data_IF_645522931791
#
_entry.id   IF_645522931791
#
_cell.length_a   1.000
_cell.length_b   1.000
_cell.length_c   1.000
_cell.angle_alpha   90.00
_cell.angle_beta   90.00
_cell.angle_gamma   90.00
#
_symmetry.space_group_name_H-M   'P 1'
#
loop_
_entity.id
_entity.type
_entity.pdbx_description
1 polymer ?
#
# COMPACT_ATOMS: atom_id res chain seq x y z
N UNK A 1 -4.25 -53.39 -9.20
CA UNK A 1 -3.56 -52.16 -8.21
C UNK A 1 -2.08 -52.52 -8.31
N UNK A 2 -1.98 -53.89 -6.92
CA UNK A 2 -0.32 -53.53 -7.14
C UNK A 2 0.58 -53.82 -8.09
N UNK A 3 0.60 -54.38 -9.23
CA UNK A 3 1.28 -54.02 -10.42
C UNK A 3 1.46 -53.14 -11.32
N UNK A 4 0.31 -51.74 -11.10
CA UNK A 4 0.61 -50.22 -11.41
C UNK A 4 0.92 -49.52 -10.57
N UNK A 5 0.96 -49.80 -9.54
CA UNK A 5 1.73 -49.42 -8.21
C UNK A 5 3.27 -49.39 -8.25
N UNK A 6 3.53 -51.28 -8.17
CA UNK A 6 5.44 -50.91 -8.18
C UNK A 6 5.68 -50.62 -9.77
N UNK A 7 5.09 -50.73 -11.18
CA UNK A 7 5.55 -50.10 -12.07
C UNK A 7 5.86 -48.28 -11.91
N UNK A 8 4.60 -47.80 -11.46
CA UNK A 8 5.18 -46.61 -10.78
C UNK A 8 6.47 -46.41 -10.13
N UNK A 9 6.60 -46.94 -9.26
CA UNK A 9 7.69 -46.67 -8.31
C UNK A 9 8.52 -47.03 -8.49
N UNK A 10 8.64 -47.84 -9.48
CA UNK A 10 10.29 -48.51 -10.53
C UNK A 10 10.50 -47.07 -11.75
N UNK A 11 9.44 -46.50 -12.42
CA UNK A 11 9.52 -45.34 -13.07
C UNK A 11 10.39 -44.15 -12.29
N UNK A 12 9.67 -43.89 -11.25
CA UNK A 12 10.35 -42.68 -10.09
C UNK A 12 11.92 -42.67 -9.67
N UNK A 13 11.60 -44.41 -9.45
CA UNK A 13 13.51 -44.38 -9.05
C UNK A 13 14.23 -44.43 -10.64
N UNK A 14 13.84 -44.63 -11.87
CA UNK A 14 14.25 -44.57 -12.98
C UNK A 14 14.84 -42.74 -13.35
N UNK A 15 13.57 -42.36 -13.04
CA UNK A 15 13.56 -40.45 -13.32
C UNK A 15 14.93 -40.51 -12.27
N UNK A 16 14.37 -40.44 -10.85
CA UNK A 16 14.92 -40.45 -9.40
C UNK A 16 16.67 -40.48 -10.24
N UNK A 17 17.34 -41.77 -10.28
CA UNK A 17 18.59 -42.10 -10.98
C UNK A 17 19.09 -40.97 -12.38
N UNK A 18 18.56 -40.59 -12.85
CA UNK A 18 18.77 -40.19 -14.28
C UNK A 18 18.76 -38.44 -13.60
N UNK A 19 17.87 -37.71 -12.67
CA UNK A 19 18.40 -36.45 -12.40
C UNK A 19 19.79 -36.60 -11.04
N UNK A 20 19.76 -37.56 -10.43
CA UNK A 20 20.68 -37.66 -9.79
C UNK A 20 22.21 -37.99 -10.49
N UNK A 21 22.34 -38.79 -11.71
CA UNK A 21 23.46 -38.73 -12.31
C UNK A 21 23.75 -37.83 -13.05
N UNK A 22 22.35 -36.97 -13.62
CA UNK A 22 22.59 -35.59 -14.15
C UNK A 22 23.19 -34.61 -13.74
N UNK A 23 22.97 -34.24 -12.14
CA UNK A 23 23.43 -33.50 -11.40
C UNK A 23 24.67 -33.96 -10.97
N UNK A 24 25.63 -34.90 -10.86
CA UNK A 24 26.49 -35.48 -10.63
C UNK A 24 27.38 -34.53 -11.54
N UNK A 25 27.08 -34.84 -12.92
CA UNK A 25 27.29 -34.48 -14.08
C UNK A 25 27.91 -33.26 -13.97
N UNK A 26 26.83 -32.41 -14.00
CA UNK A 26 26.80 -31.03 -14.15
C UNK A 26 28.06 -30.46 -13.12
N UNK A 27 27.81 -30.51 -11.62
CA UNK A 27 28.41 -30.45 -10.70
C UNK A 27 30.06 -30.87 -10.72
N UNK A 28 30.52 -31.79 -11.42
CA UNK A 28 31.66 -32.64 -11.90
C UNK A 28 32.16 -31.53 -13.14
N UNK A 29 31.41 -31.27 -13.69
CA UNK A 29 31.63 -30.35 -15.13
C UNK A 29 32.06 -28.64 -14.42
N UNK A 30 30.95 -28.47 -13.19
CA UNK A 30 30.93 -26.94 -12.82
C UNK A 30 32.31 -26.81 -11.77
N UNK A 31 32.71 -27.91 -11.03
CA UNK A 31 33.88 -27.52 -10.27
C UNK A 31 35.22 -27.79 -11.66
N UNK A 32 35.66 -28.25 -12.57
CA UNK A 32 36.31 -28.83 -13.27
C UNK A 32 36.70 -27.59 -14.17
N UNK A 33 35.58 -26.91 -14.46
CA UNK A 33 35.64 -25.41 -15.23
C UNK A 33 36.40 -24.41 -14.28
N UNK A 34 35.78 -24.52 -13.00
CA UNK A 34 35.94 -23.45 -12.06
C UNK A 34 37.64 -23.43 -11.89
N UNK A 35 38.40 -24.98 -11.27
CA UNK A 35 39.60 -25.15 -11.26
C UNK A 35 40.61 -24.45 -12.36
N UNK A 36 40.15 -24.40 -13.76
CA UNK A 36 40.73 -24.30 -14.09
C UNK A 36 40.75 -22.85 -15.03
N UNK A 37 39.79 -22.41 -14.33
CA UNK A 37 39.68 -20.39 -14.29
C UNK A 37 40.86 -19.49 -13.87
N UNK A 38 41.41 -18.85 -14.12
CA UNK A 38 42.30 -17.79 -13.51
C UNK A 38 41.77 -17.03 -12.34
N UNK A 39 41.80 -16.39 -11.18
CA UNK A 39 41.43 -15.83 -10.28
C UNK A 39 39.99 -15.17 -10.49
N UNK A 40 40.11 -14.44 -11.42
CA UNK A 40 38.97 -13.28 -11.68
C UNK A 40 38.16 -13.98 -12.63
N UNK A 41 38.13 -14.85 -13.27
CA UNK A 41 37.52 -16.02 -13.77
C UNK A 41 36.19 -16.71 -12.78
N UNK A 42 37.26 -17.00 -11.83
CA UNK A 42 36.53 -18.20 -10.51
C UNK A 42 35.57 -17.15 -9.68
N UNK A 43 35.97 -15.71 -9.60
CA UNK A 43 35.19 -14.89 -8.64
C UNK A 43 34.12 -14.63 -9.74
N UNK A 44 34.34 -14.13 -11.08
CA UNK A 44 33.36 -14.02 -11.88
C UNK A 44 32.13 -15.35 -12.04
N UNK A 45 32.66 -16.37 -12.15
CA UNK A 45 31.79 -17.88 -12.91
C UNK A 45 30.90 -18.04 -11.17
N UNK A 46 31.44 -17.40 -9.83
CA UNK A 46 31.22 -17.25 -8.65
C UNK A 46 29.97 -16.81 -8.57
N UNK A 47 29.94 -15.14 -8.97
CA UNK A 47 29.08 -14.37 -9.26
C UNK A 47 27.73 -14.66 -9.71
N UNK A 48 28.23 -15.54 -10.96
CA UNK A 48 26.99 -15.50 -11.56
C UNK A 48 26.48 -16.85 -10.86
N UNK A 49 26.70 -17.51 -10.46
CA UNK A 49 26.17 -19.51 -9.86
C UNK A 49 25.50 -18.74 -8.72
N UNK A 50 25.84 -17.40 -7.91
CA UNK A 50 24.93 -16.86 -6.92
C UNK A 50 23.91 -16.13 -7.64
N UNK A 51 23.62 -15.12 -8.57
CA UNK A 51 22.64 -14.80 -9.16
C UNK A 51 22.05 -15.86 -9.64
N UNK A 52 22.48 -16.77 -10.24
CA UNK A 52 21.44 -17.67 -10.88
C UNK A 52 20.98 -18.95 -9.68
N UNK A 53 21.47 -19.19 -8.75
CA UNK A 53 20.99 -19.69 -6.96
C UNK A 53 19.58 -18.72 -6.58
N UNK A 54 20.30 -17.37 -6.27
CA UNK A 54 19.26 -16.73 -6.08
C UNK A 54 17.97 -16.38 -6.67
N UNK A 55 18.06 -16.50 -8.35
CA UNK A 55 16.72 -16.51 -9.23
C UNK A 55 16.28 -17.98 -8.80
N UNK A 56 16.68 -18.73 -8.78
CA UNK A 56 16.00 -20.18 -8.56
C UNK A 56 15.01 -19.97 -7.50
N UNK A 57 15.95 -19.61 -6.54
CA UNK A 57 15.28 -19.34 -5.32
C UNK A 57 14.01 -18.57 -5.23
N UNK A 58 14.10 -17.54 -5.77
CA UNK A 58 12.66 -16.59 -6.10
C UNK A 58 11.38 -17.30 -7.15
N UNK A 59 12.40 -18.06 -8.16
CA UNK A 59 11.05 -18.67 -8.52
C UNK A 59 10.51 -19.98 -7.86
N UNK A 60 11.54 -20.48 -7.73
CA UNK A 60 10.89 -21.63 -6.06
C UNK A 60 9.82 -21.26 -4.69
N UNK A 61 9.81 -19.94 -4.36
CA UNK A 61 9.34 -18.89 -3.66
C UNK A 61 7.58 -18.86 -3.92
N UNK A 62 8.39 -18.16 -5.65
CA UNK A 62 6.95 -18.05 -6.31
C UNK A 62 5.87 -19.00 -6.40
N UNK A 63 6.68 -19.91 -6.80
CA UNK A 63 5.99 -20.92 -7.15
C UNK A 63 5.28 -21.96 -6.16
N UNK A 64 5.43 -21.58 -4.83
CA UNK A 64 5.67 -22.26 -3.71
C UNK A 64 5.91 -23.70 -3.79
N UNK A 65 7.40 -23.72 -3.77
CA UNK A 65 7.65 -25.40 -4.55
C UNK A 65 7.52 -26.33 -3.02
N UNK A 66 6.89 -27.18 -3.16
CA UNK A 66 6.30 -28.24 -2.50
C UNK A 66 5.77 -27.78 -1.01
N UNK A 67 4.95 -26.80 -1.15
CA UNK A 67 4.23 -25.83 -0.36
C UNK A 67 5.28 -24.93 0.86
N UNK A 68 6.55 -25.43 0.86
CA UNK A 68 7.73 -24.46 1.56
C UNK A 68 7.70 -23.10 2.12
N UNK A 69 7.37 -22.25 0.86
CA UNK A 69 7.01 -20.69 0.84
C UNK A 69 5.58 -20.16 0.97
N UNK A 70 4.18 -21.24 0.92
CA UNK A 70 3.55 -20.52 0.64
C UNK A 70 2.88 -19.87 -0.16
N UNK A 71 1.63 -20.13 -0.54
CA UNK A 71 1.10 -18.70 -1.61
C UNK A 71 1.40 -17.20 -2.13
N UNK A 72 1.64 -17.05 -3.42
CA UNK A 72 1.86 -15.78 -3.67
C UNK A 72 0.99 -14.92 -4.54
N UNK A 73 0.71 -13.78 -4.85
CA UNK A 73 0.05 -13.57 -5.51
C UNK A 73 0.33 -13.98 -7.11
N UNK A 74 -0.96 -14.69 -7.64
CA UNK A 74 -0.99 -14.96 -9.07
C UNK A 74 -0.96 -13.57 -9.94
N UNK A 75 -0.55 -14.15 -11.08
CA UNK A 75 -0.48 -12.80 -12.63
C UNK A 75 -2.58 -12.39 -12.74
N UNK A 76 -3.06 -13.14 -12.22
CA UNK A 76 -4.57 -12.91 -12.44
C UNK A 76 -4.98 -11.57 -11.61
N UNK A 77 -4.28 -11.99 -10.42
CA UNK A 77 -4.76 -11.21 -8.99
C UNK A 77 -4.02 -10.12 -9.12
N UNK A 78 -3.08 -9.54 -9.82
CA UNK A 78 -2.01 -8.49 -10.31
C UNK A 78 -2.65 -7.68 -11.06
N UNK A 79 -3.15 -8.00 -11.99
CA UNK A 79 -4.78 -7.41 -12.99
C UNK A 79 -5.49 -7.03 -13.24
N UNK A 80 -6.19 -7.62 -11.80
CA UNK A 80 -7.12 -7.23 -11.53
C UNK A 80 -7.30 -7.05 -10.03
N UNK A 81 -6.75 -6.57 -9.27
CA UNK A 81 -6.57 -6.02 -8.07
C UNK A 81 -7.75 -5.41 -7.40
N UNK A 82 -8.17 -5.92 -6.39
CA UNK A 82 -9.66 -5.42 -5.69
C UNK A 82 -9.09 -4.23 -5.04
N UNK A 83 -9.52 -3.59 -5.22
CA UNK A 83 -9.70 -2.15 -4.50
C UNK A 83 -10.95 -1.53 -3.69
N UNK A 84 -10.63 -2.00 -2.28
CA UNK A 84 -12.15 -1.31 -1.60
C UNK A 84 -12.34 -0.32 -1.86
N UNK A 85 -13.14 0.31 -2.84
CA UNK A 85 -14.09 1.98 -3.42
C UNK A 85 -15.36 2.14 -2.21
N UNK A 86 -15.17 3.23 -2.05
CA UNK A 86 -16.37 3.48 -0.83
C UNK A 86 -17.42 4.06 -1.79
N UNK A 87 -18.68 3.48 -1.15
CA UNK A 87 -20.13 3.45 -1.86
C UNK A 87 -20.58 4.72 -1.43
N UNK A 88 -21.17 5.51 -2.30
CA UNK A 88 -21.53 7.14 -1.94
C UNK A 88 -23.19 6.94 -2.05
N UNK A 89 -24.21 7.37 -0.89
CA UNK A 89 -25.21 7.66 -1.12
C UNK A 89 -25.47 9.06 -1.43
N UNK A 90 -26.63 9.03 -2.38
CA UNK A 90 -27.13 10.93 -2.36
C UNK A 90 -28.64 10.66 -2.44
N UNK A 91 -29.16 11.97 -2.16
CA UNK A 91 -30.24 12.50 -1.75
C UNK A 91 -31.04 12.62 -3.09
N UNK A 92 -32.47 13.03 -2.90
CA UNK A 92 -33.02 13.17 -4.87
C UNK A 92 -32.73 14.71 -5.03
N UNK A 93 -32.07 15.43 -4.13
CA UNK A 93 -31.91 16.65 -4.65
C UNK A 93 -30.15 16.16 -5.61
N UNK A 94 -29.63 15.09 -5.29
CA UNK A 94 -27.83 15.31 -5.74
C UNK A 94 -27.15 15.44 -4.84
N UNK A 95 -27.14 15.54 -3.97
CA UNK A 95 -26.36 15.82 -2.70
C UNK A 95 -25.89 14.46 -2.01
N UNK A 96 -24.36 14.30 -1.76
CA UNK A 96 -23.63 13.63 -1.02
C UNK A 96 -24.02 13.96 0.58
N UNK A 97 -25.02 12.70 0.68
CA UNK A 97 -25.49 12.81 2.23
C UNK A 97 -24.47 11.75 3.12
N UNK A 98 -23.22 10.78 2.54
CA UNK A 98 -22.95 9.51 3.10
C UNK A 98 -22.32 9.19 2.09
N UNK A 99 -21.43 8.13 3.16
CA UNK A 99 -20.34 7.63 2.22
C UNK A 99 -20.37 5.91 2.94
N UNK A 100 -20.47 4.60 2.68
CA UNK A 100 -20.00 3.38 3.20
C UNK A 100 -18.61 2.90 3.07
N UNK A 101 -17.92 2.71 3.81
CA UNK A 101 -16.91 2.38 3.15
C UNK A 101 -16.36 1.46 4.75
N UNK A 102 -15.20 0.40 3.99
CA UNK A 102 -14.65 -0.09 5.07
C UNK A 102 -13.13 0.32 5.08
N UNK A 103 -12.67 0.79 3.74
CA UNK A 103 -11.43 2.05 4.00
C UNK A 103 -11.76 3.33 3.08
N UNK A 104 -11.72 4.60 3.87
CA UNK A 104 -12.41 6.15 3.30
C UNK A 104 -11.41 6.22 2.49
N UNK A 105 -11.75 5.29 0.64
CA UNK A 105 -10.53 5.67 -0.68
C UNK A 105 -11.72 6.57 -1.62
N UNK A 106 -11.34 7.01 -2.45
CA UNK A 106 -11.87 7.95 -3.01
C UNK A 106 -10.81 8.15 -4.83
N UNK A 107 -10.75 7.43 -5.49
CA UNK A 107 -9.64 6.99 -6.47
C UNK A 107 -9.86 8.48 -7.38
N UNK A 108 -8.48 8.67 -7.71
CA UNK A 108 -7.92 9.69 -8.94
C UNK A 108 -7.40 9.24 -10.17
N UNK A 109 -7.22 9.99 -10.77
CA UNK A 109 -6.91 9.20 -12.11
C UNK A 109 -5.38 10.03 -12.10
N UNK A 110 -4.18 9.68 -12.87
CA UNK A 110 -3.14 10.48 -12.72
C UNK A 110 -2.68 11.68 -13.89
N UNK A 111 -3.72 12.00 -14.40
CA UNK A 111 -3.67 12.96 -14.59
C UNK A 111 -4.13 14.64 -13.66
N UNK A 112 -5.24 13.98 -12.60
CA UNK A 112 -5.46 14.84 -11.03
C UNK A 112 -4.63 14.80 -10.56
N UNK A 113 -3.40 13.89 -10.12
CA UNK A 113 -2.29 14.47 -9.19
C UNK A 113 -1.40 15.30 -9.92
N UNK A 114 -0.95 16.39 -8.92
CA UNK A 114 -0.25 17.17 -8.91
C UNK A 114 1.44 16.88 -9.63
N UNK A 115 1.64 17.15 -10.37
CA UNK A 115 3.75 16.96 -10.51
C UNK A 115 4.50 17.31 -9.09
N UNK A 116 3.47 18.21 -8.64
CA UNK A 116 4.86 18.06 -7.24
C UNK A 116 4.43 17.09 -5.99
N UNK A 117 3.32 16.25 -6.65
CA UNK A 117 3.37 15.23 -5.34
C UNK A 117 3.82 14.30 -6.02
N UNK A 118 4.14 13.81 -6.91
CA UNK A 118 5.00 12.76 -7.69
C UNK A 118 6.14 12.97 -7.66
N UNK A 119 6.71 14.26 -7.68
CA UNK A 119 8.26 14.69 -7.44
C UNK A 119 8.60 14.46 -6.10
N UNK A 120 7.71 15.31 -5.08
CA UNK A 120 7.76 14.84 -3.66
C UNK A 120 8.11 13.13 -3.33
N UNK A 121 7.39 12.38 -3.84
CA UNK A 121 7.30 11.21 -3.29
C UNK A 121 8.41 10.06 -3.81
N UNK A 122 8.84 10.72 -5.36
CA UNK A 122 10.00 9.87 -6.08
C UNK A 122 11.36 10.42 -5.44
N UNK A 123 10.81 11.81 -5.04
CA UNK A 123 12.77 12.60 -4.44
C UNK A 123 13.03 11.44 -2.85
N UNK A 124 11.70 11.64 -2.39
CA UNK A 124 11.98 10.83 -0.49
C UNK A 124 11.68 10.01 -0.61
N UNK A 125 11.33 8.80 -1.42
CA UNK A 125 10.98 7.51 -0.91
C UNK A 125 12.00 6.43 -2.29
N UNK A 126 11.76 6.93 -3.20
CA UNK A 126 12.69 6.20 -4.12
C UNK A 126 13.16 6.84 -5.30
N UNK A 127 14.47 7.71 -5.10
CA UNK A 127 14.50 8.47 -6.71
C UNK A 127 15.24 8.06 -7.74
N UNK A 128 15.39 6.88 -7.48
CA UNK A 128 15.49 6.05 -8.93
C UNK A 128 14.68 5.47 -9.25
N UNK A 129 13.29 5.80 -8.88
CA UNK A 129 12.04 5.14 -9.49
C UNK A 129 12.04 4.60 -11.33
N UNK A 130 12.35 5.92 -11.76
CA UNK A 130 11.95 5.62 -13.02
C UNK A 130 13.63 4.75 -13.99
N UNK A 131 14.37 4.12 -13.25
CA UNK A 131 15.36 3.48 -13.38
C UNK A 131 16.12 2.01 -13.09
N UNK A 132 15.02 1.70 -12.44
CA UNK A 132 14.77 0.34 -11.88
C UNK A 132 13.38 -0.06 -12.01
N UNK A 133 13.55 -1.87 -12.48
CA UNK A 133 12.47 -2.35 -12.54
C UNK A 133 11.47 -3.42 -11.42
N UNK A 134 11.42 -2.46 -10.33
CA UNK A 134 10.67 -2.98 -9.32
C UNK A 134 11.23 -3.01 -7.70
N UNK A 135 13.21 -3.41 -8.53
CA UNK A 135 13.48 -3.72 -7.49
C UNK A 135 14.93 -2.75 -7.55
N UNK A 136 15.32 -2.07 -6.56
CA UNK A 136 16.64 -0.67 -6.64
C UNK A 136 17.76 -1.60 -5.99
N UNK A 137 18.55 -2.27 -7.09
CA UNK A 137 19.32 -3.07 -6.56
C UNK A 137 20.74 -2.25 -5.64
N UNK A 138 21.17 -0.60 -6.72
CA UNK A 138 21.82 0.08 -6.06
C UNK A 138 21.61 0.39 -4.65
N UNK A 139 20.33 0.87 -4.37
CA UNK A 139 19.73 0.97 -2.97
C UNK A 139 20.08 -0.05 -2.10
N UNK A 140 19.76 -1.22 -2.38
CA UNK A 140 19.87 -2.56 -1.89
C UNK A 140 21.44 -2.11 -1.20
N UNK A 141 21.89 -2.60 -2.27
CA UNK A 141 23.72 -2.31 -2.02
C UNK A 141 24.37 -0.82 -0.93
N UNK A 142 23.66 -0.17 -1.09
CA UNK A 142 23.83 1.03 -0.54
C UNK A 142 23.23 0.72 1.35
N UNK A 143 22.26 0.60 1.18
CA UNK A 143 21.74 0.22 2.44
C UNK A 143 22.49 -1.12 3.20
N UNK A 144 22.99 -2.05 2.67
CA UNK A 144 23.81 -3.32 3.29
C UNK A 144 25.00 -2.61 3.79
N UNK A 145 25.76 -1.93 2.42
CA UNK A 145 26.76 -1.05 3.08
C UNK A 145 26.95 -0.31 4.40
N UNK A 146 25.99 0.73 3.96
CA UNK A 146 25.65 1.42 5.28
C UNK A 146 25.03 0.66 6.90
N UNK A 147 24.38 -0.61 6.69
CA UNK A 147 24.40 -1.29 7.72
C UNK A 147 25.66 -1.53 8.44
N UNK A 148 26.67 -2.19 7.49
CA UNK A 148 27.95 -3.05 8.22
C UNK A 148 29.04 -1.73 8.66
N UNK A 149 28.54 -0.46 8.13
CA UNK A 149 29.53 0.31 8.12
C UNK A 149 28.90 1.08 9.61
N UNK A 150 27.52 1.35 9.91
CA UNK A 150 27.28 2.22 10.65
C UNK A 150 26.49 1.44 11.91
N UNK A 151 26.10 0.32 11.43
CA UNK A 151 24.74 -0.24 12.33
C UNK A 151 23.33 -0.07 12.26
N UNK A 152 23.13 0.99 11.68
CA UNK A 152 21.64 1.45 10.88
C UNK A 152 21.45 1.33 9.09
N UNK A 153 20.62 0.66 8.43
CA UNK A 153 20.15 0.94 7.58
C UNK A 153 19.26 1.65 7.20
N UNK A 154 19.78 2.59 6.04
CA UNK A 154 18.43 3.29 5.33
C UNK A 154 17.51 2.56 4.73
N UNK A 155 16.28 3.24 4.40
CA UNK A 155 15.01 2.22 3.67
C UNK A 155 15.57 2.29 2.30
N UNK A 156 15.49 0.78 1.54
CA UNK A 156 16.10 -0.06 0.85
C UNK A 156 14.59 -0.39 -0.30
N UNK A 157 13.22 0.45 -0.03
CA UNK A 157 12.44 -0.64 -0.21
C UNK A 157 11.58 0.50 -1.57
N UNK A 158 11.67 0.06 -2.32
CA UNK A 158 11.23 0.89 -3.59
C UNK A 158 9.32 1.35 -3.64
N UNK A 159 8.91 1.85 -4.33
CA UNK A 159 7.57 2.72 -4.09
C UNK A 159 6.80 1.29 -4.61
N UNK A 160 7.28 0.67 -5.86
CA UNK A 160 6.38 -0.64 -6.52
C UNK A 160 6.45 -1.72 -5.04
N UNK A 161 7.25 -1.62 -4.22
CA UNK A 161 7.70 -3.05 -3.14
C UNK A 161 6.80 -2.41 -2.31
N UNK A 162 6.83 -1.09 -1.98
CA UNK A 162 5.58 -0.13 -1.04
C UNK A 162 4.15 -0.80 -1.44
N UNK A 163 3.97 -0.11 -2.55
CA UNK A 163 2.20 -0.61 -3.56
C UNK A 163 1.95 -2.26 -3.06
N UNK A 164 3.03 -3.01 -3.79
CA UNK A 164 2.86 -4.62 -3.35
C UNK A 164 2.22 -5.00 -1.74
N UNK A 165 3.17 -4.59 -0.83
CA UNK A 165 2.90 -4.93 0.61
C UNK A 165 1.31 -4.53 0.98
N UNK A 166 1.28 -2.65 0.39
CA UNK A 166 0.21 -1.97 0.41
C UNK A 166 -1.44 -2.97 -0.04
N UNK A 167 -1.48 -3.27 -1.37
CA UNK A 167 -2.49 -3.48 -1.78
C UNK A 167 -2.77 -4.95 -2.10
N UNK A 168 -1.91 -6.04 -1.74
CA UNK A 168 -1.92 -7.03 -1.77
C UNK A 168 -2.07 -7.86 -0.64
N UNK A 169 -1.46 -6.66 0.31
CA UNK A 169 -1.21 -7.29 1.91
C UNK A 169 -0.34 -8.19 2.12
N UNK A 170 0.64 -8.60 0.90
CA UNK A 170 1.79 -9.69 0.94
C UNK A 170 1.61 -10.45 2.40
N UNK A 171 2.26 -9.72 3.44
CA UNK A 171 2.74 -10.00 4.60
C UNK A 171 1.35 -9.97 5.70
N UNK A 172 0.27 -10.24 5.80
CA UNK A 172 -0.97 -10.52 6.44
C UNK A 172 -1.58 -11.38 5.77
N UNK A 173 -2.40 -11.29 4.81
CA UNK A 173 -3.46 -12.73 3.86
C UNK A 173 -1.86 -13.60 3.07
N UNK A 174 -0.91 -13.73 2.81
CA UNK A 174 -0.30 -14.73 2.53
C UNK A 174 0.25 -15.66 3.37
N UNK A 175 0.41 -16.67 3.45
CA UNK A 175 0.82 -17.98 4.36
C UNK A 175 2.29 -17.59 3.37
N UNK A 176 3.32 -17.90 4.85
CA UNK A 176 4.85 -18.38 4.74
C UNK A 176 5.20 -19.82 4.62
N UNK A 177 4.14 -20.43 4.27
CA UNK A 177 4.74 -22.19 4.55
C UNK A 177 5.18 -22.43 5.38
N UNK A 178 5.41 -23.59 5.31
CA UNK A 178 6.45 -24.67 5.99
C UNK A 178 7.86 -24.09 6.26
N UNK A 179 8.21 -23.08 6.03
CA UNK A 179 9.82 -22.65 6.39
C UNK A 179 9.51 -21.18 7.10
N UNK A 180 8.48 -20.53 7.36
CA UNK A 180 8.04 -19.41 7.58
C UNK A 180 8.03 -19.50 8.98
N UNK A 181 7.79 -21.23 9.69
CA UNK A 181 7.23 -21.48 10.89
C UNK A 181 9.21 -21.04 11.43
N UNK A 182 10.40 -21.44 10.87
CA UNK A 182 11.57 -20.71 11.73
C UNK A 182 11.90 -19.45 11.90
N UNK A 183 11.88 -18.75 12.81
CA UNK A 183 13.11 -17.60 13.39
C UNK A 183 13.48 -17.07 12.28
N UNK A 184 12.77 -15.86 11.85
CA UNK A 184 13.95 -15.28 10.98
C UNK A 184 13.52 -15.25 9.29
N UNK A 185 13.26 -16.29 8.86
CA UNK A 185 13.50 -17.16 7.80
C UNK A 185 11.83 -16.89 7.09
N UNK A 186 11.05 -16.01 8.41
CA UNK A 186 9.73 -15.59 7.84
C UNK A 186 9.23 -14.41 6.73
N UNK A 187 9.89 -13.79 7.50
CA UNK A 187 10.52 -11.87 7.42
C UNK A 187 11.46 -12.26 6.00
N UNK A 188 12.46 -12.87 5.70
CA UNK A 188 12.97 -13.05 4.02
C UNK A 188 12.28 -13.72 2.63
N UNK A 189 10.87 -14.35 3.65
CA UNK A 189 10.51 -15.17 2.54
C UNK A 189 9.07 -14.11 2.33
N UNK A 190 8.69 -12.87 2.83
CA UNK A 190 7.43 -12.19 2.79
C UNK A 190 8.51 -11.04 1.92
N UNK A 191 9.82 -10.35 2.37
CA UNK A 191 10.55 -10.05 1.17
C UNK A 191 10.81 -10.59 0.11
N UNK A 192 11.00 -11.36 -0.56
CA UNK A 192 11.07 -12.14 -1.82
C UNK A 192 9.88 -12.13 -2.40
N UNK A 193 8.51 -12.53 -1.79
CA UNK A 193 8.10 -12.31 -2.39
C UNK A 193 7.13 -11.12 -2.66
N UNK A 194 7.46 -9.48 -2.02
CA UNK A 194 7.25 -8.57 -1.93
C UNK A 194 8.66 -8.18 -3.59
N UNK A 195 9.39 -8.51 -3.71
CA UNK A 195 9.94 -8.37 -4.79
C UNK A 195 9.26 -9.11 -5.83
N UNK A 196 9.31 -10.20 -6.02
CA UNK A 196 9.22 -10.93 -7.00
C UNK A 196 7.52 -10.54 -7.75
N UNK A 197 6.34 -10.10 -7.02
CA UNK A 197 5.64 -9.51 -7.24
C UNK A 197 5.84 -8.04 -7.57
N UNK A 198 6.73 -7.24 -7.11
CA UNK A 198 7.02 -5.97 -7.60
C UNK A 198 7.87 -5.82 -8.94
N UNK A 199 8.34 -7.20 -9.70
CA UNK A 199 8.49 -7.36 -11.27
C UNK A 199 7.67 -7.72 -11.70
N UNK A 200 6.49 -8.55 -11.24
CA UNK A 200 5.18 -8.85 -11.90
C UNK A 200 4.68 -7.59 -12.29
N UNK A 201 4.29 -6.40 -11.28
CA UNK A 201 3.81 -5.11 -11.65
C UNK A 201 4.23 -4.81 -12.25
N UNK A 202 5.99 -4.14 -12.36
CA UNK A 202 6.59 -3.71 -13.80
C UNK A 202 6.44 -3.89 -14.78
N UNK A 203 6.22 -5.69 -15.11
CA UNK A 203 5.70 -6.15 -16.52
C UNK A 203 4.64 -5.99 -17.05
N UNK A 204 3.71 -5.44 -16.25
CA UNK A 204 2.17 -4.95 -16.47
C UNK A 204 1.62 -3.64 -16.49
N UNK A 205 2.38 -2.60 -16.07
CA UNK A 205 2.04 -1.84 -15.48
C UNK A 205 2.81 -0.45 -15.79
N UNK A 206 3.09 1.01 -16.63
CA UNK A 206 4.14 1.92 -16.87
C UNK A 206 4.00 2.45 -15.31
N UNK A 207 5.11 2.90 -15.07
CA UNK A 207 5.13 3.82 -13.92
C UNK A 207 4.55 4.97 -13.69
N UNK A 208 3.70 5.10 -14.41
CA UNK A 208 2.37 6.48 -14.36
C UNK A 208 1.54 5.52 -13.73
N UNK A 209 1.28 4.17 -14.30
CA UNK A 209 -0.08 3.85 -13.66
C UNK A 209 0.42 2.94 -11.74
N UNK A 210 1.61 2.97 -11.64
CA UNK A 210 2.15 2.34 -10.65
C UNK A 210 2.15 3.21 -9.61
N UNK A 211 2.24 4.71 -9.84
CA UNK A 211 2.38 5.97 -8.95
C UNK A 211 0.87 5.86 -8.97
N UNK A 212 -0.37 6.07 -9.64
CA UNK A 212 -1.76 5.98 -9.83
C UNK A 212 -1.62 5.13 -8.77
N UNK A 213 -1.87 3.71 -8.68
CA UNK A 213 -2.36 2.47 -8.01
C UNK A 213 -1.61 2.82 -6.47
N UNK A 214 -0.34 3.73 -6.05
CA UNK A 214 -0.07 3.62 -5.42
C UNK A 214 -0.54 4.99 -4.66
N UNK A 215 -0.38 6.15 -5.16
CA UNK A 215 -1.73 7.23 -4.72
C UNK A 215 -3.01 6.80 -4.23
N UNK A 216 -3.55 5.96 -4.67
CA UNK A 216 -4.83 5.64 -4.39
C UNK A 216 -4.80 4.59 -3.23
N UNK A 217 -3.85 3.78 -3.08
CA UNK A 217 -3.76 2.75 -2.01
C UNK A 217 -2.87 3.58 -0.90
N UNK A 218 -2.40 4.04 -0.72
CA UNK A 218 -1.87 3.96 0.57
C UNK A 218 -2.50 4.87 1.70
N UNK A 219 -2.21 4.42 2.71
CA UNK A 219 -2.76 4.69 4.03
C UNK A 219 -1.82 6.06 4.84
N UNK A 220 -2.75 7.01 4.60
CA UNK A 220 -2.28 8.59 5.27
C UNK A 220 -3.05 9.05 6.89
N UNK A 221 -3.17 7.91 7.32
CA UNK A 221 -3.55 7.53 8.81
C UNK A 221 -5.03 8.70 8.71
N UNK A 222 -5.18 8.61 10.19
CA UNK A 222 -7.04 9.55 10.25
C UNK A 222 -7.69 8.93 9.55
N UNK A 223 -7.96 7.73 8.95
CA UNK A 223 -8.77 7.14 8.17
C UNK A 223 -8.55 7.52 6.69
N UNK A 224 -7.73 8.08 6.33
CA UNK A 224 -7.49 8.43 4.75
C UNK A 224 -6.70 8.07 4.22
N UNK A 225 -7.50 6.63 3.53
CA UNK A 225 -6.61 5.88 2.63
C UNK A 225 -6.97 6.59 0.95
N UNK A 226 -5.63 6.58 0.43
CA UNK A 226 -5.49 7.06 -0.87
C UNK A 226 -5.31 8.81 -0.66
N UNK A 227 -4.62 9.74 -2.04
CA UNK A 227 -4.12 11.03 -1.90
C UNK A 227 -5.47 12.35 -1.66
N UNK A 228 -6.07 11.31 -2.08
CA UNK A 228 -7.47 12.78 -2.38
C UNK A 228 -8.28 12.60 -1.68
N UNK A 229 -8.43 11.41 -0.55
CA UNK A 229 -9.07 11.67 0.78
C UNK A 229 -7.73 12.46 1.65
N UNK A 230 -6.49 11.79 1.77
CA UNK A 230 -5.68 12.63 2.40
C UNK A 230 -5.60 14.07 2.14
N UNK A 231 -5.97 14.41 0.89
CA UNK A 231 -5.84 16.14 0.55
C UNK A 231 -7.19 16.64 1.58
N UNK A 232 -8.17 16.26 1.12
CA UNK A 232 -9.51 16.15 1.74
C UNK A 232 -9.38 16.55 3.23
N UNK A 233 -8.84 15.47 3.73
CA UNK A 233 -8.90 15.61 5.23
C UNK A 233 -8.24 16.35 6.12
N UNK A 234 -6.79 16.54 5.56
CA UNK A 234 -5.77 16.95 6.31
C UNK A 234 -5.87 18.60 5.55
N UNK A 235 -6.14 19.16 4.60
CA UNK A 235 -5.88 20.75 3.88
C UNK A 235 -7.31 21.21 3.68
N UNK A 236 -8.71 20.45 3.38
CA UNK A 236 -9.63 20.62 2.33
C UNK A 236 -9.55 20.69 1.01
N UNK A 237 -8.44 20.29 0.49
CA UNK A 237 -7.99 20.41 -0.84
C UNK A 237 -8.10 19.51 -1.77
N UNK A 238 -7.71 19.25 -3.01
CA UNK A 238 -7.83 18.34 -3.78
C UNK A 238 -6.35 18.08 -4.45
N UNK A 239 -5.66 16.93 -5.10
CA UNK A 239 -4.93 16.28 -5.71
C UNK A 239 -4.11 17.20 -6.75
N UNK A 240 -4.89 18.01 -6.76
CA UNK A 240 -3.89 18.39 -8.59
C UNK A 240 -4.06 20.57 -7.82
N UNK A 241 -4.44 20.69 -6.79
CA UNK A 241 -4.46 22.22 -6.11
C UNK A 241 -3.80 22.03 -4.93
N UNK A 242 -3.20 20.74 -4.72
CA UNK A 242 -2.19 20.55 -3.49
C UNK A 242 -0.67 21.44 -3.45
N UNK A 243 -0.30 22.64 -2.91
CA UNK A 243 0.93 23.30 -2.55
C UNK A 243 2.22 22.31 -2.06
N UNK A 244 3.36 22.92 -2.14
CA UNK A 244 4.32 22.24 -2.06
C UNK A 244 4.49 21.77 -0.41
N UNK A 245 4.52 22.36 0.28
CA UNK A 245 4.62 22.33 1.89
C UNK A 245 3.57 21.25 2.13
N UNK A 246 2.37 21.02 1.85
CA UNK A 246 0.83 19.79 2.34
C UNK A 246 1.90 18.99 1.57
N UNK A 247 2.07 18.98 0.26
CA UNK A 247 2.76 17.50 -0.67
C UNK A 247 3.48 16.98 0.29
N UNK A 248 4.77 17.62 1.20
CA UNK A 248 5.58 17.43 2.03
C UNK A 248 4.93 16.87 2.64
N UNK A 249 4.23 17.48 3.78
CA UNK A 249 3.48 16.82 4.79
C UNK A 249 3.07 15.37 4.79
N UNK A 250 2.20 15.50 3.46
CA UNK A 250 1.29 14.31 3.31
C UNK A 250 2.73 12.95 3.15
N UNK A 251 3.75 13.37 2.34
CA UNK A 251 4.74 12.09 1.64
C UNK A 251 5.39 12.04 3.17
N UNK A 252 5.89 13.36 3.68
CA UNK A 252 6.50 12.78 5.40
C UNK A 252 5.67 11.77 6.59
N UNK A 253 4.18 11.90 6.33
CA UNK A 253 3.29 11.22 7.07
C UNK A 253 3.36 9.57 6.58
N UNK A 254 3.89 9.31 5.35
CA UNK A 254 3.74 8.04 5.13
C UNK A 254 4.53 7.06 5.55
N UNK A 255 5.99 7.79 6.12
CA UNK A 255 7.05 6.76 7.04
C UNK A 255 6.40 6.21 8.24
N UNK A 256 5.39 7.11 8.93
CA UNK A 256 5.24 5.99 9.82
C UNK A 256 3.96 7.47 10.42
N UNK A 257 2.37 6.42 10.20
CA UNK A 257 1.38 7.26 10.09
C UNK A 257 0.83 8.34 11.22
N UNK A 258 1.25 7.33 12.29
CA UNK A 258 0.63 8.24 13.91
C UNK A 258 1.90 9.30 14.31
N UNK A 259 2.77 8.67 14.20
CA UNK A 259 3.84 9.58 14.71
C UNK A 259 4.27 10.68 14.27
N UNK A 260 4.30 10.80 12.56
CA UNK A 260 4.27 12.02 11.72
C UNK A 260 2.53 12.48 11.79
N UNK A 261 1.96 12.47 12.09
CA UNK A 261 0.27 12.88 12.09
C UNK A 261 0.20 14.21 12.16
N UNK A 262 -0.03 15.37 11.18
CA UNK A 262 0.06 16.33 11.60
C UNK A 262 -1.07 17.00 12.58
N UNK A 263 -2.32 15.98 12.69
CA UNK A 263 -3.43 16.30 13.82
C UNK A 263 -3.15 16.18 15.07
N UNK A 264 -1.99 14.87 15.42
CA UNK A 264 -2.01 14.04 16.29
C UNK A 264 -0.65 14.73 16.89
N UNK A 265 0.56 14.78 16.48
CA UNK A 265 1.95 15.37 16.43
C UNK A 265 2.50 16.15 15.78
N UNK A 266 2.24 17.22 15.57
CA UNK A 266 2.55 18.68 14.93
C UNK A 266 3.67 18.91 14.91
N UNK A 267 4.44 18.70 16.12
CA UNK A 267 5.85 18.73 15.94
C UNK A 267 6.84 18.21 15.10
N UNK A 268 6.42 16.47 15.36
CA UNK A 268 7.24 15.50 14.94
C UNK A 268 6.67 15.62 13.17
N UNK A 269 5.85 16.41 12.95
CA UNK A 269 5.31 16.20 11.21
C UNK A 269 5.71 17.33 10.60
N UNK A 270 6.09 18.46 11.26
CA UNK A 270 6.91 19.81 11.16
C UNK A 270 8.12 19.44 10.79
N UNK A 271 9.32 18.55 11.77
CA UNK A 271 10.44 18.63 11.35
C UNK A 271 10.58 17.08 10.29
N UNK A 272 9.78 16.53 9.98
CA UNK A 272 9.98 15.08 9.28
C UNK A 272 9.53 16.23 7.49
N UNK A 273 8.54 16.88 7.76
CA UNK A 273 7.80 17.37 6.49
C UNK A 273 9.66 18.50 6.10
N UNK A 274 10.09 18.83 6.76
CA UNK A 274 11.00 19.75 6.69
C UNK A 274 12.57 18.92 5.64
N UNK A 275 12.33 17.59 6.63
CA UNK A 275 13.16 16.50 5.98
C UNK A 275 13.07 16.56 4.70
N UNK A 276 11.75 16.24 4.14
CA UNK A 276 10.78 15.86 3.12
C UNK A 276 11.43 17.47 1.89
N UNK A 277 11.77 18.46 2.44
CA UNK A 277 11.63 19.78 1.82
C UNK A 277 12.95 19.90 1.63
N UNK A 278 13.79 19.06 2.42
CA UNK A 278 15.31 19.11 2.07
C UNK A 278 15.97 18.08 0.89
N UNK A 279 15.08 17.24 1.13
CA UNK A 279 14.99 16.06 -0.28
C UNK A 279 14.65 16.63 -1.39
N UNK A 280 13.38 17.62 -1.93
CA UNK A 280 13.51 18.18 -3.25
C UNK A 280 14.30 19.18 -3.21
N UNK A 281 15.43 19.92 -1.98
CA UNK A 281 16.11 20.90 -2.39
C UNK A 281 17.27 20.29 -3.15
N UNK A 282 17.90 18.77 -2.74
CA UNK A 282 18.70 17.95 -3.00
C UNK A 282 18.90 17.16 -4.46
N UNK A 283 17.51 16.90 -4.91
CA UNK A 283 17.14 17.10 -6.22
C UNK A 283 16.46 18.01 -7.09
N UNK A 284 17.01 19.03 -6.73
CA UNK A 284 17.08 20.29 -7.67
C UNK A 284 15.45 20.66 -8.17
N UNK A 285 14.44 20.38 -7.18
CA UNK A 285 13.12 20.29 -7.08
C UNK A 285 12.68 22.32 -6.89
N UNK A 286 13.32 22.65 -5.65
CA UNK A 286 13.15 23.81 -5.08
C UNK A 286 14.80 24.25 -4.72
N UNK A 287 14.88 25.24 -4.98
CA UNK A 287 16.16 26.22 -4.84
C UNK A 287 16.10 26.68 -3.46
N UNK A 288 17.49 27.13 -2.80
CA UNK A 288 17.75 27.66 -1.36
C UNK A 288 16.70 28.57 -1.01
N UNK A 289 16.70 29.61 -2.00
CA UNK A 289 15.44 30.64 -1.22
C UNK A 289 14.78 30.16 -1.30
N UNK A 290 13.51 28.91 -1.70
CA UNK A 290 12.52 28.39 -1.83
C UNK A 290 12.14 27.86 -0.61
N UNK A 291 13.16 26.83 -0.66
CA UNK A 291 13.74 26.17 0.76
C UNK A 291 13.21 26.75 1.98
N UNK A 292 14.49 28.09 2.09
CA UNK A 292 14.31 28.54 3.40
C UNK A 292 13.05 29.44 3.63
N UNK A 293 12.23 29.70 2.66
CA UNK A 293 10.97 30.67 2.46
C UNK A 293 10.12 29.48 3.17
N UNK A 294 9.84 28.25 2.81
CA UNK A 294 8.70 27.11 3.28
C UNK A 294 8.93 26.73 3.91
N UNK A 295 10.40 26.20 4.65
CA UNK A 295 10.56 25.74 6.09
C UNK A 295 9.90 27.00 7.23
N UNK A 296 9.91 27.97 6.95
CA UNK A 296 9.50 29.09 7.58
C UNK A 296 8.12 29.13 8.02
N UNK A 297 7.41 28.66 7.01
CA UNK A 297 5.72 28.52 7.19
C UNK A 297 5.26 27.65 8.29
N UNK A 298 4.63 27.49 8.95
CA UNK A 298 3.76 26.92 9.85
C UNK A 298 2.95 25.78 8.97
N UNK A 299 2.93 24.47 9.68
CA UNK A 299 1.42 23.76 8.98
C UNK A 299 0.39 24.31 9.48
N UNK A 300 -0.65 24.87 8.06
CA UNK A 300 -1.53 24.98 8.40
C UNK A 300 -2.84 23.95 8.39
N UNK A 301 -3.19 23.77 8.93
CA UNK A 301 -4.38 22.23 9.05
C UNK A 301 -5.69 22.84 8.73
N UNK A 302 -6.45 22.27 7.97
CA UNK A 302 -8.13 22.20 7.62
C UNK A 302 -8.84 21.43 7.84
N UNK A 303 -8.46 20.59 9.12
CA UNK A 303 -8.90 19.02 9.30
C UNK A 303 -9.97 18.87 9.14
N UNK A 304 -10.54 17.93 8.19
CA UNK A 304 -11.91 17.32 8.34
C UNK A 304 -12.17 15.79 8.36
N UNK A 305 -11.99 14.97 8.53
CA UNK A 305 -12.17 13.94 9.18
C UNK A 305 -13.90 13.42 8.75
N UNK A 306 -14.03 12.77 7.53
CA UNK A 306 -15.02 12.06 7.18
C UNK A 306 -15.35 11.14 8.70
N UNK A 307 -16.65 10.63 9.04
CA UNK A 307 -16.19 9.77 9.45
C UNK A 307 -18.23 9.24 9.35
N UNK A 308 -18.27 8.24 9.27
CA UNK A 308 -18.74 7.31 8.85
C UNK A 308 -20.33 8.06 10.02
N UNK A 309 -20.59 7.91 11.21
CA UNK A 309 -21.10 8.58 12.47
C UNK A 309 -21.57 10.08 12.39
N UNK A 310 -20.51 10.68 11.19
CA UNK A 310 -20.50 12.22 11.32
C UNK A 310 -21.32 12.22 9.75
N UNK A 311 -22.42 13.64 9.84
CA UNK A 311 -22.87 14.47 8.65
C UNK A 311 -24.38 14.28 8.49
N UNK A 312 -25.84 14.22 7.79
CA UNK A 312 -26.36 14.50 7.55
C UNK A 312 -27.53 13.21 7.93
N UNK A 313 -28.36 13.21 7.86
CA UNK A 313 -29.31 11.99 7.71
C UNK A 313 -28.47 10.61 8.52
N UNK A 314 -28.08 10.41 9.27
CA UNK A 314 -27.15 9.41 10.14
C UNK A 314 -28.03 8.13 10.57
N UNK A 315 -29.43 8.38 11.14
CA UNK A 315 -30.25 7.10 10.91
C UNK A 315 -30.82 6.34 9.85
N UNK A 316 -30.90 7.47 8.70
CA UNK A 316 -31.92 7.38 7.18
C UNK A 316 -30.18 6.15 7.11
N UNK A 317 -29.73 6.41 7.05
CA UNK A 317 -28.00 6.23 6.24
C UNK A 317 -28.19 4.76 7.10
N UNK A 318 -28.51 4.51 8.26
CA UNK A 318 -28.13 3.11 9.10
C UNK A 318 -29.09 2.19 8.45
N UNK A 319 -30.20 2.78 8.55
CA UNK A 319 -31.36 1.75 7.44
C UNK A 319 -31.49 1.39 6.38
N UNK A 320 -31.03 2.29 5.42
CA UNK A 320 -30.63 2.29 3.86
C UNK A 320 -29.40 1.16 4.51
N UNK A 321 -27.95 1.12 4.92
CA UNK A 321 -27.38 -0.05 5.01
C UNK A 321 -27.70 -1.28 5.21
N UNK A 322 -28.86 -1.35 6.21
CA UNK A 322 -29.03 -2.71 7.05
C UNK A 322 -30.11 -3.17 5.42
N UNK A 323 -31.12 -2.66 4.37
CA UNK A 323 -31.68 -3.05 3.81
C UNK A 323 -31.00 -3.17 2.33
N UNK A 324 -29.33 -2.62 2.43
CA UNK A 324 -28.99 -3.02 1.00
C UNK A 324 -27.84 -4.22 1.51
N UNK A 325 -27.89 -4.39 2.51
CA UNK A 325 -27.24 -5.98 2.99
C UNK A 325 -27.43 -7.19 2.52
N UNK A 326 -29.29 -7.45 2.73
CA UNK A 326 -29.43 -8.65 1.66
C UNK A 326 -29.41 -8.12 0.38
N UNK A 327 -29.48 -7.14 -0.22
CA UNK A 327 -29.68 -6.96 -1.62
C UNK A 327 -28.53 -7.32 -2.32
N UNK A 328 -26.96 -6.82 -1.45
CA UNK A 328 -26.11 -6.82 -1.61
C UNK A 328 -25.65 -8.65 -2.01
N UNK A 329 -25.84 -8.99 -0.78
CA UNK A 329 -25.73 -10.70 -0.62
C UNK A 329 -26.41 -11.22 -1.81
N UNK A 330 -27.62 -10.91 -1.94
CA UNK A 330 -28.23 -11.48 -3.24
C UNK A 330 -27.38 -11.47 -4.94
N UNK A 331 -27.14 -10.32 -4.85
CA UNK A 331 -26.31 -10.05 -6.00
C UNK A 331 -24.95 -9.68 -5.79
N UNK A 332 -23.75 -10.54 -4.87
CA UNK A 332 -22.94 -10.46 -4.97
C UNK A 332 -21.67 -9.73 -4.96
N UNK A 333 -22.35 -8.46 -4.18
CA UNK A 333 -21.78 -7.41 -4.10
C UNK A 333 -21.10 -6.70 -2.87
N UNK A 334 -20.16 -5.62 -2.42
CA UNK A 334 -20.12 -5.23 -1.07
C UNK A 334 -20.27 -4.02 -1.53
N UNK A 335 -21.40 -3.56 0.09
CA UNK A 335 -21.46 -2.60 0.18
C UNK A 335 -20.41 -0.96 0.68
N UNK A 336 -19.37 -2.02 1.28
CA UNK A 336 -18.65 -1.20 1.81
C UNK A 336 -17.13 -1.51 0.88
N UNK A 337 -16.97 -2.21 -0.27
CA UNK A 337 -15.79 -2.44 -0.92
C UNK A 337 -15.99 -1.71 -2.64
N UNK A 338 -17.11 -2.23 -3.00
CA UNK A 338 -17.56 -2.09 -4.73
C UNK A 338 -17.84 -0.57 -5.21
N UNK A 339 -17.71 0.57 -4.30
CA UNK A 339 -18.22 1.76 -5.12
C UNK A 339 -19.56 2.37 -5.74
N UNK A 340 -20.04 1.58 -4.87
CA UNK A 340 -21.77 1.37 -5.16
C UNK A 340 -21.96 2.92 -5.11
N UNK A 341 -23.07 3.66 -6.23
CA UNK A 341 -23.34 5.06 -6.43
C UNK A 341 -25.34 4.56 -5.82
N UNK A 342 -25.73 5.10 -4.68
CA UNK A 342 -26.82 4.96 -3.95
C UNK A 342 -27.76 6.37 -4.07
N UNK A 343 -28.57 5.93 -5.12
CA UNK A 343 -29.31 7.05 -5.45
C UNK A 343 -30.62 7.07 -4.39
N UNK A 344 -31.40 8.01 -3.49
CA UNK A 344 -32.40 7.76 -2.21
C UNK A 344 -33.44 8.63 -2.56
N UNK A 345 -34.59 8.87 -2.23
CA UNK A 345 -36.17 9.52 -2.42
C UNK A 345 -35.92 10.91 -1.10
N UNK A 346 -34.25 10.73 -0.38
CA UNK A 346 -34.66 11.97 0.40
C UNK A 346 -34.16 13.23 0.09
N UNK A 347 -35.13 14.18 0.16
CA UNK A 347 -34.47 15.26 0.31
C UNK A 347 -33.71 15.67 1.08
N UNK A 348 -32.53 16.61 0.73
CA UNK A 348 -31.59 16.55 1.92
C UNK A 348 -31.76 18.45 2.57
N UNK A 349 -32.76 19.09 2.26
CA UNK A 349 -33.18 20.33 2.48
C UNK A 349 -34.38 19.86 3.68
N UNK A 350 -35.20 19.17 3.52
CA UNK A 350 -36.26 18.66 4.28
C UNK A 350 -35.73 17.39 5.38
N UNK A 351 -34.42 17.28 5.24
CA UNK A 351 -33.76 16.35 5.98
C UNK A 351 -33.09 17.41 7.25
N UNK A 352 -32.66 18.36 6.42
CA UNK A 352 -31.67 19.19 7.10
C UNK A 352 -32.95 20.25 8.22
N UNK A 353 -34.55 20.68 7.90
CA UNK A 353 -34.82 21.15 9.02
C UNK A 353 -35.58 20.30 9.70
N UNK A 354 -35.56 19.21 9.64
CA UNK A 354 -36.33 18.02 10.68
C UNK A 354 -34.98 18.02 11.47
N UNK A 355 -33.28 18.02 11.44
CA UNK A 355 -32.36 17.71 12.10
C UNK A 355 -32.80 19.19 13.21
N UNK A 356 -33.00 20.16 12.53
CA UNK A 356 -32.79 21.12 12.84
C UNK A 356 -33.75 21.69 14.05
N UNK A 357 -35.30 20.89 14.07
CA UNK A 357 -36.59 21.23 14.64
C UNK A 357 -36.07 19.91 15.70
N UNK A 358 -35.74 18.65 15.66
CA UNK A 358 -35.06 17.96 16.34
C UNK A 358 -34.18 18.64 17.64
N UNK A 359 -33.13 18.83 16.78
CA UNK A 359 -31.81 19.74 18.04
C UNK A 359 -32.66 20.51 18.35
N UNK A 360 -33.50 21.32 18.39
CA UNK A 360 -34.19 22.72 18.95
C UNK A 360 -35.08 21.98 19.87
N UNK A 361 -35.75 21.18 19.87
CA UNK A 361 -37.35 20.60 20.61
C UNK A 361 -36.34 19.63 22.15
N UNK A 362 -35.13 19.17 21.11
CA UNK A 362 -34.45 18.07 22.36
C UNK A 362 -33.83 19.10 23.37
N UNK A 363 -32.97 20.03 22.72
CA UNK A 363 -32.87 20.82 23.75
C UNK A 363 -33.70 21.75 24.62
N UNK A 364 -35.01 22.46 24.65
CA UNK A 364 -35.87 22.30 25.48
C UNK A 364 -36.53 21.10 26.31
N UNK A 365 -36.50 20.00 25.79
CA UNK A 365 -36.73 19.00 26.37
C UNK A 365 -35.93 18.62 27.84
N UNK A 366 -34.38 18.81 27.05
CA UNK A 366 -33.25 18.67 28.20
C UNK A 366 -33.22 19.61 29.59
N UNK A 367 -33.77 21.21 29.03
CA UNK A 367 -33.72 22.25 30.04
C UNK A 367 -35.18 21.94 31.36
N UNK A 368 -36.00 21.07 30.59
CA UNK A 368 -36.83 20.65 31.55
C UNK A 368 -36.78 19.39 32.70
N UNK A 369 -35.92 18.71 31.73
CA UNK A 369 -35.42 17.08 32.62
C UNK A 369 -34.38 18.07 33.58
N UNK A 370 -33.51 18.64 33.31
CA UNK A 370 -32.31 18.82 34.39
C UNK A 370 -32.86 19.76 35.31
N UNK A 371 -34.23 20.64 35.09
CA UNK A 371 -34.84 21.25 35.96
C UNK A 371 -35.57 20.44 37.05
N UNK A 372 -36.13 19.17 36.67
CA UNK A 372 -36.66 17.96 37.03
C UNK A 372 -35.81 17.41 37.90
N UNK A 373 -34.76 17.03 37.43
CA UNK A 373 -34.05 16.09 37.90
C UNK A 373 -32.22 16.41 38.63
N UNK A 374 -32.14 17.30 38.76
CA UNK A 374 -31.29 18.23 38.84
C UNK A 374 -29.91 17.88 37.98
N UNK A 375 -29.36 18.93 37.72
CA UNK A 375 -27.54 18.25 36.77
C UNK A 375 -27.14 17.34 37.68
N UNK A 376 -27.25 16.11 37.79
CA UNK A 376 -25.85 15.40 37.93
C UNK A 376 -24.18 15.38 37.46
#
# INVERSE_FOLDING_TARGET
MKKAVSFLIRLFQQLLSRITKFGKQCISWYVHTFRKLPWYGRTGMGILTGIGMLIVLLVMIDLNFLWLFGKSPSMFNIKEPIQHIASEIYSADGKLIGKFYSENRTPVEYKDISPILVKTLVCTEDERFYKHFGIDFEGVFAAAKDYVAHGTARGASTITQQLVKNLFKVRSQYSTGLLGHIPGVKLLIMKAKEWVTAVKIEMLYSKEEILTMYFNTVDFGSNAFGIKTACHTYFNTTPDKITVEQAATLIGLLKATTYYNPKINPKNSLSRRNVVLGKLYEHHVLNKHQLDSIRKLPTILKFKQENYYTGPALYFREAIANELKEWCKENNTDLYGDGLKIYTTLDSRMQQYAEEAVSRQMHEVQKRFDAHWGTQ
#
